data_IF_095036992097
#
_entry.id   IF_095036992097
#
_cell.length_a   1.000
_cell.length_b   1.000
_cell.length_c   1.000
_cell.angle_alpha   90.00
_cell.angle_beta   90.00
_cell.angle_gamma   90.00
#
_symmetry.space_group_name_H-M   'P 1'
#
loop_
_entity.id
_entity.type
_entity.pdbx_description
1 polymer ?
#
# COMPACT_ATOMS: atom_id res chain seq x y z
N UNK A 1 16.23 -18.43 -55.76
CA UNK A 1 14.69 -18.39 -55.39
C UNK A 1 14.66 -19.68 -54.13
N UNK A 2 14.54 -19.53 -52.86
CA UNK A 2 14.13 -20.32 -51.82
C UNK A 2 14.74 -20.00 -50.46
N UNK A 3 13.56 -19.47 -49.99
CA UNK A 3 13.36 -20.13 -48.25
C UNK A 3 14.00 -18.84 -47.25
N UNK A 4 13.57 -17.72 -47.26
CA UNK A 4 13.69 -16.91 -45.79
C UNK A 4 12.37 -17.13 -45.07
N UNK A 5 11.79 -18.07 -44.41
CA UNK A 5 10.56 -18.29 -43.79
C UNK A 5 11.52 -19.31 -42.78
N UNK A 6 11.46 -17.96 -41.50
CA UNK A 6 10.97 -18.71 -40.23
C UNK A 6 11.88 -17.64 -38.93
N UNK A 7 11.13 -18.03 -37.90
CA UNK A 7 11.85 -17.20 -36.82
C UNK A 7 11.33 -15.79 -36.11
N UNK A 8 10.06 -16.06 -35.97
CA UNK A 8 9.67 -14.72 -34.86
C UNK A 8 8.63 -15.10 -34.51
N UNK A 9 8.79 -16.24 -33.03
CA UNK A 9 7.98 -16.77 -32.56
C UNK A 9 8.11 -17.12 -31.11
N UNK A 10 9.39 -16.44 -30.27
CA UNK A 10 9.61 -16.94 -28.94
C UNK A 10 10.17 -15.23 -28.15
N UNK A 11 9.52 -14.55 -28.19
CA UNK A 11 9.90 -13.52 -27.47
C UNK A 11 8.80 -13.26 -26.43
N UNK A 12 7.56 -13.48 -26.45
CA UNK A 12 6.38 -13.26 -25.98
C UNK A 12 6.01 -14.25 -24.39
N UNK A 13 6.67 -15.26 -24.66
CA UNK A 13 6.64 -16.08 -22.98
C UNK A 13 7.35 -16.03 -22.28
N UNK A 14 8.69 -14.94 -22.42
CA UNK A 14 9.54 -14.42 -21.40
C UNK A 14 8.96 -13.09 -20.79
N UNK A 15 8.79 -12.30 -21.38
CA UNK A 15 8.22 -11.01 -20.84
C UNK A 15 6.91 -11.27 -19.80
N UNK A 16 6.19 -12.03 -20.07
CA UNK A 16 4.61 -12.54 -18.71
C UNK A 16 5.34 -12.96 -17.97
N UNK A 17 6.26 -13.70 -17.63
CA UNK A 17 6.54 -14.14 -16.54
C UNK A 17 7.53 -13.46 -15.69
N UNK A 18 8.34 -12.55 -15.99
CA UNK A 18 9.30 -11.37 -15.56
C UNK A 18 8.36 -10.40 -14.42
N UNK A 19 7.04 -9.76 -15.60
CA UNK A 19 6.19 -9.20 -15.17
C UNK A 19 5.00 -9.82 -14.51
N UNK A 20 4.87 -10.74 -14.13
CA UNK A 20 3.80 -12.03 -13.42
C UNK A 20 4.62 -12.11 -11.97
N UNK A 21 6.35 -12.34 -11.80
CA UNK A 21 7.37 -11.99 -10.77
C UNK A 21 6.99 -10.85 -10.37
N UNK A 22 7.44 -9.47 -11.02
CA UNK A 22 7.63 -8.12 -10.57
C UNK A 22 5.83 -7.88 -9.85
N UNK A 23 5.10 -8.11 -10.75
CA UNK A 23 3.71 -8.23 -9.61
C UNK A 23 3.57 -8.53 -8.46
N UNK A 24 3.80 -9.93 -8.20
CA UNK A 24 3.82 -10.81 -6.82
C UNK A 24 5.24 -9.78 -6.08
N UNK A 25 5.93 -9.62 -6.43
CA UNK A 25 7.32 -9.07 -5.54
C UNK A 25 6.55 -7.23 -5.27
N UNK A 26 5.80 -6.73 -6.22
CA UNK A 26 5.22 -5.58 -6.04
C UNK A 26 4.38 -5.37 -4.51
N UNK A 27 3.23 -6.39 -5.00
CA UNK A 27 1.94 -6.76 -3.95
C UNK A 27 2.42 -7.44 -2.83
N UNK A 28 3.83 -7.89 -2.57
CA UNK A 28 3.69 -8.67 -0.72
C UNK A 28 4.71 -7.33 -0.57
N UNK A 29 5.66 -6.42 -1.27
CA UNK A 29 5.81 -4.80 -0.77
C UNK A 29 5.12 -4.23 0.03
N UNK A 30 3.87 -3.99 -0.80
CA UNK A 30 2.40 -3.01 -0.68
C UNK A 30 2.19 -4.01 0.84
N UNK A 31 1.56 -5.12 0.92
CA UNK A 31 1.06 -5.93 1.73
C UNK A 31 2.35 -5.74 3.08
N UNK A 32 3.59 -6.24 2.89
CA UNK A 32 4.30 -5.95 4.26
C UNK A 32 4.10 -4.58 4.40
N UNK A 33 4.28 -3.38 3.84
CA UNK A 33 4.09 -2.09 4.78
C UNK A 33 2.89 -1.78 5.27
N UNK A 34 1.70 -2.18 4.74
CA UNK A 34 0.25 -2.11 5.12
C UNK A 34 0.44 -2.74 6.59
N UNK A 35 1.10 -4.30 6.51
CA UNK A 35 1.24 -4.89 7.78
C UNK A 35 2.16 -3.97 8.86
N UNK A 36 2.83 -3.22 8.78
CA UNK A 36 4.00 -2.84 9.64
C UNK A 36 3.22 -1.40 9.80
N UNK A 37 1.98 -1.04 9.10
CA UNK A 37 1.46 0.36 9.16
C UNK A 37 0.28 -0.13 10.31
N UNK A 38 -0.20 -1.31 10.04
CA UNK A 38 -1.22 -1.90 11.23
C UNK A 38 -0.78 -2.03 12.18
N UNK A 39 0.50 -2.28 12.59
CA UNK A 39 1.09 -2.38 13.87
C UNK A 39 0.89 -0.65 14.55
N UNK A 40 1.40 0.19 13.45
CA UNK A 40 1.14 1.77 14.48
C UNK A 40 0.19 1.98 14.63
N UNK A 41 -0.48 1.80 14.30
CA UNK A 41 -2.27 2.19 14.42
C UNK A 41 -2.10 2.34 16.09
N UNK A 42 -2.09 1.48 16.92
CA UNK A 42 -1.91 1.23 18.25
C UNK A 42 -1.18 2.79 18.65
N UNK A 43 0.03 3.03 18.03
CA UNK A 43 0.61 3.83 18.32
C UNK A 43 0.17 5.39 18.02
N UNK A 44 -0.55 5.15 17.35
CA UNK A 44 -1.89 6.40 16.69
C UNK A 44 -2.31 6.92 17.90
N UNK A 45 -3.39 5.79 18.18
CA UNK A 45 -3.96 6.32 19.28
C UNK A 45 -3.90 6.30 20.40
N UNK A 46 -2.76 5.65 21.22
CA UNK A 46 -1.82 6.04 22.42
C UNK A 46 -1.20 7.46 22.15
N UNK A 47 -0.82 8.20 21.14
CA UNK A 47 -0.28 9.57 20.93
C UNK A 47 -1.82 10.37 21.14
N UNK A 48 -2.50 9.88 20.55
CA UNK A 48 -3.60 11.26 20.26
C UNK A 48 -4.90 11.06 21.80
N UNK A 49 -4.44 9.59 22.76
CA UNK A 49 -5.20 9.90 24.42
C UNK A 49 -4.45 10.37 24.75
N UNK A 50 -2.81 10.59 24.64
CA UNK A 50 -2.08 11.01 26.06
C UNK A 50 -2.31 12.98 25.47
N UNK A 51 -2.02 13.37 24.10
CA UNK A 51 -2.45 14.26 23.80
C UNK A 51 -3.41 15.06 24.10
N UNK A 52 -4.60 14.38 24.10
CA UNK A 52 -6.21 14.96 24.97
C UNK A 52 -6.12 14.96 26.29
N UNK A 53 -5.11 13.67 26.79
CA UNK A 53 -4.92 14.65 28.43
C UNK A 53 -4.15 15.88 28.92
N UNK A 54 -4.00 16.72 28.23
CA UNK A 54 -3.00 17.53 28.78
C UNK A 54 -3.79 18.95 28.83
N UNK A 55 -4.33 19.82 29.53
CA UNK A 55 -4.87 20.82 29.77
C UNK A 55 -4.79 21.99 28.48
N UNK A 56 -5.93 22.16 27.94
CA UNK A 56 -5.92 22.88 27.01
C UNK A 56 -5.62 22.59 25.13
N UNK A 57 -5.44 20.78 25.38
CA UNK A 57 -5.55 20.29 23.98
C UNK A 57 -6.94 19.77 23.99
N UNK A 58 -7.25 19.87 22.76
CA UNK A 58 -9.02 19.78 22.53
C UNK A 58 -9.04 19.49 20.60
N UNK A 59 -9.79 18.45 20.86
CA UNK A 59 -10.23 17.77 19.30
C UNK A 59 -10.03 18.74 18.38
N UNK A 60 -9.82 19.84 18.29
CA UNK A 60 -9.58 20.65 17.05
C UNK A 60 -8.02 20.90 16.95
N UNK A 61 -7.52 20.80 18.24
CA UNK A 61 -5.92 20.63 17.95
C UNK A 61 -5.19 19.75 16.40
N UNK A 62 -4.50 20.75 15.63
CA UNK A 62 -3.80 20.44 14.70
C UNK A 62 -3.51 18.99 14.59
N UNK A 63 -2.20 18.62 15.80
CA UNK A 63 -2.07 17.24 15.70
C UNK A 63 -2.76 16.03 15.75
N UNK A 64 -3.73 16.27 16.65
CA UNK A 64 -4.94 15.13 17.22
C UNK A 64 -5.44 15.21 15.47
N UNK A 65 -5.77 16.40 14.55
CA UNK A 65 -6.60 16.24 13.53
C UNK A 65 -6.04 15.42 12.60
N UNK A 66 -3.98 15.60 12.57
CA UNK A 66 -3.53 14.94 11.92
C UNK A 66 -3.20 13.91 12.23
N UNK A 67 -3.41 12.97 13.18
CA UNK A 67 -3.70 11.40 13.43
C UNK A 67 -5.06 11.12 13.02
N UNK A 68 -5.51 11.72 13.00
CA UNK A 68 -6.93 11.33 12.44
C UNK A 68 -6.70 11.12 11.01
N UNK A 69 -6.18 12.19 10.20
CA UNK A 69 -6.14 12.11 8.93
C UNK A 69 -5.02 10.98 8.66
N UNK A 70 -4.00 10.84 9.27
CA UNK A 70 -3.27 9.25 9.02
C UNK A 70 -4.32 8.08 9.20
N UNK A 71 -4.86 7.82 10.06
CA UNK A 71 -5.78 6.62 10.39
C UNK A 71 -6.64 6.60 9.48
N UNK A 72 -7.05 7.94 9.04
CA UNK A 72 -8.51 7.61 7.91
C UNK A 72 -7.83 7.16 6.96
N UNK A 73 -7.14 8.00 6.29
CA UNK A 73 -5.91 7.50 4.98
C UNK A 73 -5.48 5.80 4.86
N UNK A 74 -4.99 5.12 6.11
CA UNK A 74 -5.58 3.77 6.05
C UNK A 74 -6.48 3.06 5.64
N UNK A 75 -7.77 3.56 6.18
CA UNK A 75 -8.42 2.93 6.11
C UNK A 75 -9.16 2.97 4.69
N UNK A 76 -8.88 4.17 4.42
CA UNK A 76 -9.77 4.36 2.66
C UNK A 76 -8.64 3.46 1.89
N UNK A 77 -6.96 3.53 2.14
CA UNK A 77 -6.31 2.97 1.73
C UNK A 77 -7.11 0.88 1.79
N UNK A 78 -6.99 0.20 2.71
CA UNK A 78 -7.88 -1.12 2.71
C UNK A 78 -8.99 -0.83 1.48
N UNK A 79 -9.90 0.21 2.27
CA UNK A 79 -11.48 -0.17 1.33
C UNK A 79 -10.40 -0.18 -0.13
N UNK A 80 -10.06 0.21 -0.66
CA UNK A 80 -10.28 0.81 -2.26
C UNK A 80 -8.96 -0.55 -2.82
N UNK A 81 -8.13 -0.77 -2.13
CA UNK A 81 -7.04 -2.08 -2.13
C UNK A 81 -7.79 -3.19 -2.28
N UNK A 82 -9.31 -3.30 -1.34
CA UNK A 82 -9.62 -4.52 -1.85
C UNK A 82 -10.80 -4.49 -2.56
N UNK A 83 -11.39 -3.27 -3.03
CA UNK A 83 -11.94 -3.02 -4.36
C UNK A 83 -11.08 -3.40 -5.09
N UNK A 84 -10.45 -3.43 -5.79
CA UNK A 84 -9.51 -3.45 -6.96
C UNK A 84 -8.97 -4.55 -6.71
N UNK A 85 -8.45 -5.49 -5.47
CA UNK A 85 -8.09 -6.64 -5.64
C UNK A 85 -8.58 -7.30 -4.39
N UNK A 86 -9.97 -8.20 -5.42
CA UNK A 86 -10.62 -8.92 -4.51
C UNK A 86 -9.58 -10.93 -4.52
N UNK A 87 -10.20 -11.13 -2.89
CA UNK A 87 -9.55 -12.38 -2.58
C UNK A 87 -9.35 -13.39 -3.53
N UNK A 88 -10.73 -13.20 -4.44
CA UNK A 88 -11.08 -14.49 -5.74
C UNK A 88 -9.81 -14.06 -6.78
N UNK A 89 -8.90 -13.22 -6.89
CA UNK A 89 -8.58 -12.89 -8.28
C UNK A 89 -7.43 -12.42 -7.98
N UNK A 90 -6.54 -12.45 -9.12
CA UNK A 90 -5.02 -12.29 -9.50
C UNK A 90 -4.64 -10.82 -8.73
N UNK A 91 -3.70 -10.55 -7.42
CA UNK A 91 -2.84 -10.90 -7.38
C UNK A 91 -3.10 -11.94 -6.14
N UNK A 92 -4.19 -12.02 -5.18
CA UNK A 92 -4.36 -12.55 -4.39
C UNK A 92 -4.56 -14.04 -4.38
N UNK A 93 -5.24 -14.15 -4.97
CA UNK A 93 -5.71 -16.05 -5.22
C UNK A 93 -4.46 -16.75 -6.20
N UNK A 94 -4.28 -17.59 -5.50
CA UNK A 94 -2.87 -18.42 -6.13
C UNK A 94 -3.27 -19.39 -7.25
N UNK A 95 -4.72 -19.69 -7.15
CA UNK A 95 -5.28 -20.80 -8.39
C UNK A 95 -5.12 -19.72 -9.95
N UNK A 96 -5.03 -18.26 -9.89
CA UNK A 96 -5.42 -17.29 -10.88
C UNK A 96 -3.49 -17.18 -11.23
N UNK A 97 -2.38 -17.77 -10.52
CA UNK A 97 -1.63 -17.73 -11.16
C UNK A 97 -1.07 -19.01 -11.85
N UNK A 98 -2.10 -19.76 -12.38
CA UNK A 98 -2.18 -20.86 -13.15
C UNK A 98 -2.45 -20.65 -14.70
N UNK A 99 -2.90 -19.33 -14.62
CA UNK A 99 -3.76 -19.24 -16.11
C UNK A 99 -3.38 -17.75 -16.58
N UNK A 100 -2.27 -17.15 -16.05
CA UNK A 100 -1.74 -16.00 -16.51
C UNK A 100 -2.11 -15.29 -17.99
N UNK A 101 -2.75 -16.03 -18.60
CA UNK A 101 -2.87 -15.73 -20.32
C UNK A 101 -4.35 -14.62 -20.53
N UNK A 102 -5.25 -15.14 -19.53
CA UNK A 102 -6.53 -14.31 -19.06
C UNK A 102 -5.97 -13.42 -18.10
N UNK A 103 -4.94 -12.88 -17.84
CA UNK A 103 -4.86 -11.71 -16.92
C UNK A 103 -4.29 -10.60 -17.67
N UNK A 104 -4.39 -9.05 -17.65
CA UNK A 104 -3.54 -8.38 -17.94
C UNK A 104 -2.80 -8.02 -17.33
N UNK A 105 -1.65 -8.63 -17.12
CA UNK A 105 -0.36 -8.42 -16.31
C UNK A 105 0.08 -7.20 -16.18
N UNK A 106 -0.19 -6.52 -17.44
CA UNK A 106 0.10 -4.79 -17.66
C UNK A 106 -0.86 -3.62 -16.95
N UNK A 107 -1.70 -3.97 -17.05
CA UNK A 107 -2.75 -3.27 -15.99
C UNK A 107 -2.68 -3.42 -14.47
N UNK A 108 -2.69 -4.57 -14.08
CA UNK A 108 -1.97 -5.26 -12.92
C UNK A 108 -0.96 -4.42 -12.34
N UNK A 109 0.04 -4.23 -12.67
CA UNK A 109 1.02 -3.70 -12.94
C UNK A 109 1.09 -2.08 -12.33
N UNK A 110 0.32 -2.00 -13.22
CA UNK A 110 -0.01 -0.05 -12.84
C UNK A 110 -0.55 0.09 -11.93
N UNK A 111 -1.79 -0.66 -11.71
CA UNK A 111 -2.66 -0.30 -10.47
C UNK A 111 -1.86 -1.10 -9.31
N UNK A 112 -1.36 -2.13 -9.20
CA UNK A 112 -0.14 -2.15 -8.19
C UNK A 112 0.63 -0.54 -8.04
N UNK A 113 1.68 -0.11 -8.86
CA UNK A 113 2.44 0.56 -8.80
C UNK A 113 1.62 2.42 -8.12
N UNK A 114 0.54 2.52 -8.29
CA UNK A 114 -0.62 3.43 -8.13
C UNK A 114 -1.01 3.14 -6.54
N UNK A 115 -1.10 1.99 -6.03
CA UNK A 115 -1.02 1.69 -4.22
C UNK A 115 0.17 1.35 -3.63
N UNK A 116 1.34 1.04 -4.45
CA UNK A 116 2.37 1.73 -4.01
C UNK A 116 3.11 2.48 -3.61
N UNK A 117 2.48 3.76 -4.68
CA UNK A 117 2.84 5.49 -4.08
C UNK A 117 1.28 5.79 -2.79
N UNK A 118 0.51 5.26 -3.08
CA UNK A 118 -1.00 5.50 -1.98
C UNK A 118 -0.41 5.06 -0.71
N UNK A 119 0.27 3.95 -0.54
CA UNK A 119 0.62 3.30 1.29
C UNK A 119 1.50 3.80 1.38
N UNK A 120 3.04 4.47 0.21
CA UNK A 120 3.68 5.50 0.97
C UNK A 120 3.37 6.63 1.23
N UNK A 121 2.75 7.41 0.53
CA UNK A 121 1.73 8.49 1.47
C UNK A 121 1.10 8.13 2.25
N UNK A 122 0.46 6.89 2.76
CA UNK A 122 0.08 6.91 3.89
C UNK A 122 0.93 6.45 5.14
N UNK A 123 2.25 6.07 4.79
CA UNK A 123 3.57 5.88 5.61
C UNK A 123 3.79 7.55 6.07
N UNK A 124 3.90 8.12 4.95
CA UNK A 124 4.70 9.73 5.19
C UNK A 124 3.55 10.00 6.47
N UNK A 125 2.20 10.14 5.99
CA UNK A 125 1.52 10.50 6.96
C UNK A 125 1.27 10.41 8.65
N UNK A 126 1.79 8.86 8.53
CA UNK A 126 1.67 8.33 9.91
C UNK A 126 3.16 8.88 10.46
N UNK A 127 4.21 8.62 10.11
CA UNK A 127 5.77 9.48 10.21
C UNK A 127 5.44 10.74 10.79
N UNK A 128 4.76 11.31 9.81
CA UNK A 128 4.97 12.74 10.15
C UNK A 128 3.98 13.59 11.74
N UNK A 129 2.56 12.64 11.48
CA UNK A 129 1.47 12.89 12.67
C UNK A 129 2.29 12.28 14.03
N UNK A 130 2.75 11.20 14.38
CA UNK A 130 3.42 10.96 15.37
C UNK A 130 4.61 11.46 15.92
N UNK A 131 5.88 11.54 14.81
CA UNK A 131 6.45 12.59 15.28
C UNK A 131 6.26 14.26 15.66
N UNK A 132 5.23 14.50 15.14
CA UNK A 132 4.38 16.18 15.66
C UNK A 132 3.75 15.58 17.15
N UNK A 133 3.00 14.49 17.21
CA UNK A 133 2.41 14.07 18.66
C UNK A 133 3.87 14.31 19.89
N UNK A 134 4.56 13.18 19.39
CA UNK A 134 5.16 13.20 20.23
C UNK A 134 6.31 14.55 20.76
N UNK A 135 6.58 14.95 19.67
CA UNK A 135 6.97 16.38 19.92
C UNK A 135 6.57 17.46 21.15
N UNK A 136 4.85 17.05 21.42
CA UNK A 136 4.30 18.06 21.72
C UNK A 136 3.98 17.28 23.56
N UNK A 137 4.15 15.68 23.42
CA UNK A 137 4.30 15.21 24.69
C UNK A 137 5.84 15.46 25.15
N UNK A 138 6.89 15.62 24.57
CA UNK A 138 8.04 15.40 25.46
C UNK A 138 8.36 17.21 25.83
N UNK A 139 8.01 17.64 24.97
CA UNK A 139 7.59 19.41 25.28
C UNK A 139 7.32 19.95 26.60
N UNK A 140 6.39 18.98 27.19
CA UNK A 140 5.58 19.43 28.85
C UNK A 140 6.54 18.20 29.82
N UNK A 141 7.56 17.65 29.54
CA UNK A 141 8.33 17.12 30.71
C UNK A 141 9.25 18.68 30.69
#
# INVERSE_FOLDING_TARGET
MKYIFTLFVLISCSNNNSLHLSNLELFDDIMKEHDDLMLEMKNIKNIKSSLLEIDGIEEDNEAIKNLDVARMSMMNFMKDFSNEFSFDKYPMDKKTHDNLEEIDLLQVNNKLNEFKKSIDDVSDKFETSMSSGQKILDGIE
#
